data_IF_276013280015
#
_entry.id   IF_276013280015
#
_cell.length_a   1.000
_cell.length_b   1.000
_cell.length_c   1.000
_cell.angle_alpha   90.00
_cell.angle_beta   90.00
_cell.angle_gamma   90.00
#
_symmetry.space_group_name_H-M   'P 1'
#
loop_
_entity.id
_entity.type
_entity.pdbx_description
1 polymer ?
#
# COMPACT_ATOMS: atom_id res chain seq x y z
N UNK A 1 -17.17 4.03 0.75
CA UNK A 1 -16.03 3.54 0.61
C UNK A 1 -15.11 3.14 -0.64
N UNK A 2 -13.31 4.09 -0.73
CA UNK A 2 -12.99 3.55 -1.72
C UNK A 2 -12.87 2.37 -2.25
N UNK A 3 -13.04 2.38 -3.67
CA UNK A 3 -12.09 0.80 -4.13
C UNK A 3 -12.78 -0.27 -3.44
N UNK A 4 -14.08 -0.58 -2.70
CA UNK A 4 -14.16 -2.00 -2.17
C UNK A 4 -14.21 -2.66 -2.69
N UNK A 5 -14.91 -2.97 -4.20
CA UNK A 5 -14.75 -4.26 -4.67
C UNK A 5 -13.35 -4.61 -5.33
N UNK A 6 -12.21 -3.81 -5.67
CA UNK A 6 -11.09 -4.45 -6.11
C UNK A 6 -10.17 -4.70 -5.04
N UNK A 7 -9.87 -4.71 -3.48
CA UNK A 7 -9.33 -4.50 -2.70
C UNK A 7 -10.15 -6.00 -2.01
N UNK A 8 -11.72 -6.49 -2.18
CA UNK A 8 -12.13 -7.64 -1.78
C UNK A 8 -11.96 -8.62 -2.91
N UNK A 9 -12.05 -7.89 -4.25
CA UNK A 9 -11.07 -9.34 -5.08
C UNK A 9 -9.24 -9.66 -5.39
N UNK A 10 -8.67 -8.80 -4.41
CA UNK A 10 -7.93 -8.97 -4.15
C UNK A 10 -7.34 -9.84 -3.16
N UNK A 11 -8.55 -9.91 -2.02
CA UNK A 11 -8.23 -10.47 -0.45
C UNK A 11 -8.33 -12.29 -1.57
N UNK A 12 -9.85 -12.46 -2.65
CA UNK A 12 -9.98 -13.38 -3.28
C UNK A 12 -8.51 -13.84 -3.60
N UNK A 13 -7.68 -13.11 -4.63
CA UNK A 13 -6.89 -13.68 -5.81
C UNK A 13 -5.54 -13.85 -4.90
N UNK A 14 -5.64 -13.18 -3.48
CA UNK A 14 -4.17 -13.48 -2.80
C UNK A 14 -4.59 -15.16 -2.31
N UNK A 15 -6.19 -15.03 -1.50
CA UNK A 15 -6.22 -16.77 -1.04
C UNK A 15 -6.11 -18.13 -1.77
N UNK A 16 -6.51 -17.53 -2.98
CA UNK A 16 -6.51 -18.69 -4.02
C UNK A 16 -4.76 -18.57 -4.48
N UNK A 17 -4.28 -18.14 -4.28
CA UNK A 17 -2.72 -18.68 -4.55
C UNK A 17 -1.98 -19.35 -3.57
N UNK A 18 -2.63 -19.44 -2.42
CA UNK A 18 -1.89 -20.12 -1.22
C UNK A 18 -2.92 -21.65 -0.98
N UNK A 19 -4.03 -21.73 -1.64
CA UNK A 19 -4.98 -22.59 -1.71
C UNK A 19 -5.84 -22.52 -0.97
N UNK A 20 -6.50 -21.39 -0.36
CA UNK A 20 -7.40 -21.30 0.53
C UNK A 20 -9.03 -20.39 -0.46
N UNK A 21 -9.92 -21.50 -0.55
CA UNK A 21 -11.41 -20.83 -1.37
C UNK A 21 -12.34 -20.64 -0.04
N UNK A 22 -12.27 -19.55 -0.21
CA UNK A 22 -13.08 -18.87 0.35
C UNK A 22 -14.38 -18.88 0.46
N UNK A 23 -15.25 -19.42 1.62
CA UNK A 23 -16.67 -19.96 1.41
C UNK A 23 -18.18 -18.63 0.53
N UNK A 24 -17.23 -17.97 0.49
CA UNK A 24 -18.06 -16.77 0.08
C UNK A 24 -17.88 -16.15 -1.17
N UNK A 25 -19.14 -15.45 -1.73
CA UNK A 25 -18.68 -14.40 -3.14
C UNK A 25 -18.36 -13.09 -2.61
N UNK A 26 -17.49 -12.50 -3.81
CA UNK A 26 -17.15 -11.26 -3.47
C UNK A 26 -18.40 -10.30 -2.92
N UNK A 27 -19.45 -10.55 -3.78
CA UNK A 27 -20.37 -9.49 -3.71
C UNK A 27 -21.01 -9.70 -1.87
N UNK A 28 -21.05 -11.07 -1.26
CA UNK A 28 -21.35 -11.10 0.13
C UNK A 28 -20.31 -10.37 1.03
N UNK A 29 -19.25 -10.36 0.85
CA UNK A 29 -17.63 -9.51 1.58
C UNK A 29 -18.54 -8.36 1.84
N UNK A 30 -18.31 -7.63 -0.16
CA UNK A 30 -18.63 -6.24 0.07
C UNK A 30 -19.89 -6.14 0.85
N UNK A 31 -20.56 -6.54 1.01
CA UNK A 31 -22.15 -6.30 1.89
C UNK A 31 -21.49 -6.28 3.35
N UNK A 32 -20.83 -7.44 3.51
CA UNK A 32 -20.35 -7.55 5.10
C UNK A 32 -19.63 -6.36 5.92
N UNK A 33 -18.63 -5.95 4.66
CA UNK A 33 -18.12 -4.67 4.92
C UNK A 33 -18.75 -3.44 5.40
N UNK A 34 -19.97 -3.17 4.23
CA UNK A 34 -20.54 -2.31 4.58
C UNK A 34 -21.45 -2.10 5.25
N UNK A 35 -21.94 -3.62 5.81
CA UNK A 35 -22.76 -3.34 7.30
C UNK A 35 -21.68 -3.53 8.55
N UNK A 36 -19.92 -3.52 8.17
CA UNK A 36 -19.39 -4.03 9.46
C UNK A 36 -19.38 -1.98 10.16
N UNK A 37 -19.52 -1.37 8.59
CA UNK A 37 -19.22 0.49 9.07
C UNK A 37 -20.35 0.66 9.76
N UNK A 38 -21.24 0.45 9.09
CA UNK A 38 -22.95 0.97 9.82
C UNK A 38 -22.89 0.11 10.74
N UNK A 39 -22.96 -0.71 10.84
CA UNK A 39 -23.20 -1.49 12.28
C UNK A 39 -22.36 -0.59 13.71
N UNK A 40 -21.51 -0.29 13.64
CA UNK A 40 -20.25 0.23 14.37
C UNK A 40 -20.36 1.84 14.35
N UNK A 41 -21.57 2.31 13.57
CA UNK A 41 -21.77 4.07 13.58
C UNK A 41 -20.48 4.40 12.95
N UNK A 42 -19.46 4.12 11.80
CA UNK A 42 -18.40 4.44 11.76
C UNK A 42 -19.01 5.42 10.27
N UNK A 43 -18.69 6.93 10.79
CA UNK A 43 -18.66 7.47 9.74
C UNK A 43 -17.07 7.81 8.32
N UNK A 44 -16.43 7.21 9.17
CA UNK A 44 -15.01 7.45 8.52
C UNK A 44 -14.36 6.05 9.28
N UNK A 45 -13.05 5.77 8.91
CA UNK A 45 -12.30 4.58 9.01
C UNK A 45 -11.90 3.79 8.19
N UNK A 46 -10.82 2.60 9.15
CA UNK A 46 -10.12 1.60 8.45
C UNK A 46 -11.39 0.55 8.66
N UNK A 47 -11.05 -0.25 7.04
CA UNK A 47 -11.47 -1.61 7.29
C UNK A 47 -10.57 -2.79 6.82
N UNK A 48 -10.33 -3.85 7.63
CA UNK A 48 -9.17 -4.62 7.70
C UNK A 48 -10.28 -6.07 7.38
N UNK A 49 -10.45 -6.82 6.20
CA UNK A 49 -10.69 -8.10 6.38
C UNK A 49 -9.58 -9.17 6.01
N UNK A 50 -10.18 -10.40 6.78
CA UNK A 50 -9.18 -11.14 6.88
C UNK A 50 -9.39 -12.49 6.70
N UNK A 51 -8.76 -13.76 5.97
CA UNK A 51 -8.95 -14.81 5.75
C UNK A 51 -8.13 -15.71 6.27
N UNK A 52 -8.14 -16.57 7.22
CA UNK A 52 -7.00 -17.47 7.84
C UNK A 52 -7.78 -18.79 8.10
N UNK A 53 -7.09 -19.95 8.26
CA UNK A 53 -7.43 -21.09 8.51
C UNK A 53 -7.98 -21.36 10.16
N UNK A 54 -8.85 -22.08 10.55
CA UNK A 54 -8.74 -22.46 11.61
C UNK A 54 -7.76 -23.24 12.57
N UNK A 55 -7.89 -24.06 13.72
CA UNK A 55 -7.26 -24.77 14.58
C UNK A 55 -7.70 -26.61 15.06
N UNK A 56 -8.37 -26.89 13.82
CA UNK A 56 -8.66 -28.01 14.45
C UNK A 56 -7.34 -29.36 13.53
N UNK A 57 -6.59 -29.27 13.25
CA UNK A 57 -5.32 -30.00 12.93
C UNK A 57 -3.81 -29.07 12.70
N UNK A 58 -2.85 -29.88 13.17
CA UNK A 58 -1.93 -28.97 13.76
C UNK A 58 -0.68 -29.34 12.31
N UNK A 59 0.04 -28.61 11.91
CA UNK A 59 1.15 -29.36 10.70
C UNK A 59 0.79 -28.80 9.31
N UNK A 60 1.72 -28.67 8.85
CA UNK A 60 1.81 -28.15 6.86
C UNK A 60 1.32 -29.28 5.69
N UNK A 61 0.75 -30.79 6.68
CA UNK A 61 -0.20 -30.79 5.62
C UNK A 61 -1.46 -31.05 6.24
N UNK A 62 -1.69 -30.10 7.13
CA UNK A 62 -3.19 -30.45 7.48
C UNK A 62 -4.37 -29.47 7.06
N UNK A 63 -3.75 -28.58 5.60
CA UNK A 63 -4.73 -27.41 5.29
C UNK A 63 -5.90 -27.94 4.97
N UNK A 64 -6.35 -29.06 4.39
CA UNK A 64 -7.30 -29.57 3.58
C UNK A 64 -8.64 -30.03 4.74
N UNK A 65 -7.82 -29.74 6.08
CA UNK A 65 -8.75 -30.40 7.04
C UNK A 65 -9.44 -29.11 8.12
N UNK A 66 -8.83 -28.30 7.98
CA UNK A 66 -9.33 -26.51 8.82
C UNK A 66 -10.46 -26.15 8.03
N UNK A 67 -10.97 -25.56 9.05
CA UNK A 67 -12.16 -24.08 8.39
C UNK A 67 -11.47 -23.48 7.62
N UNK A 68 -12.41 -22.35 6.93
CA UNK A 68 -11.99 -21.44 6.51
C UNK A 68 -12.36 -20.44 7.14
N UNK A 69 -11.79 -19.37 7.73
CA UNK A 69 -12.02 -18.54 8.42
C UNK A 69 -12.46 -17.11 7.91
N UNK A 70 -13.62 -16.31 8.02
CA UNK A 70 -13.18 -14.98 7.33
C UNK A 70 -13.85 -13.84 8.32
N UNK A 71 -12.99 -12.85 8.90
CA UNK A 71 -12.78 -11.93 10.05
C UNK A 71 -13.34 -10.79 9.26
N UNK A 72 -14.61 -9.70 9.12
CA UNK A 72 -13.69 -8.01 8.81
C UNK A 72 -13.86 -6.89 10.50
N UNK A 73 -12.79 -6.55 10.94
CA UNK A 73 -12.60 -5.85 11.68
C UNK A 73 -12.53 -4.13 10.93
N UNK A 74 -13.54 -3.62 11.54
CA UNK A 74 -13.36 -1.88 11.09
C UNK A 74 -13.40 -0.86 12.67
N UNK A 75 -12.58 0.30 12.50
CA UNK A 75 -12.28 1.18 13.34
C UNK A 75 -11.66 2.47 13.14
N UNK A 76 -12.14 3.27 14.01
CA UNK A 76 -11.31 5.03 13.62
C UNK A 76 -9.79 5.01 13.49
N UNK A 77 -9.66 5.53 12.23
CA UNK A 77 -7.89 5.11 12.39
C UNK A 77 -8.05 6.72 11.11
N UNK A 78 -7.27 7.67 12.70
CA UNK A 78 -7.16 9.43 11.96
C UNK A 78 -5.95 9.37 10.66
N UNK A 79 -5.04 8.19 11.35
CA UNK A 79 -4.06 8.45 10.31
C UNK A 79 -2.85 6.92 11.04
N UNK A 80 -2.17 6.70 10.30
CA UNK A 80 -1.43 5.72 10.28
C UNK A 80 -0.04 5.89 10.75
N UNK A 81 0.25 6.99 9.93
CA UNK A 81 1.58 8.08 10.26
C UNK A 81 1.26 9.15 10.76
N UNK A 82 1.96 9.96 11.86
CA UNK A 82 2.27 11.45 12.53
C UNK A 82 1.27 12.43 11.10
N UNK A 83 0.11 13.16 11.37
CA UNK A 83 -0.57 13.96 10.63
C UNK A 83 0.17 14.92 9.79
N UNK A 84 1.67 14.95 10.58
CA UNK A 84 2.50 16.16 10.06
C UNK A 84 3.33 15.14 9.23
N UNK A 85 3.19 14.14 8.98
CA UNK A 85 4.20 13.21 7.88
C UNK A 85 3.53 13.78 6.36
N UNK A 86 2.44 13.81 6.54
CA UNK A 86 1.50 14.30 5.19
C UNK A 86 1.92 15.58 5.01
N UNK A 87 2.44 16.80 5.71
CA UNK A 87 2.48 17.79 5.17
C UNK A 87 3.96 18.11 4.85
N UNK A 88 4.96 17.97 5.82
CA UNK A 88 6.40 17.57 6.43
C UNK A 88 7.26 16.95 5.68
N UNK A 89 6.45 15.59 5.24
CA UNK A 89 6.91 14.40 4.41
C UNK A 89 7.95 13.50 5.64
N UNK A 90 8.43 12.72 5.54
CA UNK A 90 9.09 11.51 6.53
C UNK A 90 10.75 11.29 5.75
N UNK A 91 11.28 10.78 6.94
CA UNK A 91 12.70 10.36 6.36
C UNK A 91 12.49 8.85 6.29
N UNK A 92 13.05 8.13 5.38
CA UNK A 92 13.44 6.61 4.99
C UNK A 92 15.25 6.00 5.05
N UNK A 93 14.76 5.10 5.27
CA UNK A 93 16.69 4.37 5.23
C UNK A 93 16.19 3.24 4.46
N UNK A 94 17.34 2.85 3.79
CA UNK A 94 17.66 1.77 3.08
C UNK A 94 17.74 0.28 3.85
N UNK A 95 16.77 -0.30 3.85
CA UNK A 95 16.68 -1.54 5.01
C UNK A 95 18.02 -2.63 4.40
N UNK A 96 17.94 -2.99 5.88
CA UNK A 96 19.40 -4.49 5.21
C UNK A 96 18.27 -5.30 4.88
N UNK A 97 17.17 -5.61 4.99
CA UNK A 97 16.03 -6.83 4.25
C UNK A 97 15.80 -6.71 3.33
N UNK A 98 16.12 -7.44 2.27
CA UNK A 98 15.62 -7.32 0.79
C UNK A 98 14.15 -7.94 1.02
N UNK A 99 13.29 -7.85 0.11
CA UNK A 99 11.99 -8.31 -0.31
C UNK A 99 12.23 -9.75 -1.10
N UNK A 100 11.26 -10.20 -0.95
CA UNK A 100 11.07 -11.91 -1.41
C UNK A 100 11.44 -12.12 -2.55
N UNK A 101 12.19 -12.91 -2.78
CA UNK A 101 12.62 -13.24 -4.45
C UNK A 101 11.32 -13.92 -5.02
N UNK A 102 10.61 -14.83 -4.51
CA UNK A 102 9.31 -14.99 -4.76
C UNK A 102 7.95 -13.97 -5.18
N UNK A 103 7.31 -13.95 -6.66
CA UNK A 103 6.78 -13.31 -6.79
C UNK A 103 5.12 -13.66 -6.13
N UNK A 104 5.41 -14.89 -5.22
CA UNK A 104 4.13 -15.18 -4.64
C UNK A 104 4.12 -14.70 -3.26
N UNK A 105 5.34 -14.46 -3.07
CA UNK A 105 5.29 -13.75 -1.32
C UNK A 105 5.02 -11.98 -1.91
N UNK A 106 5.61 -11.65 -2.77
CA UNK A 106 5.82 -10.20 -2.74
C UNK A 106 5.32 -9.59 -3.41
N UNK A 107 4.25 -10.23 -4.66
CA UNK A 107 2.94 -10.00 -5.31
C UNK A 107 1.77 -9.93 -4.65
N UNK A 108 1.69 -10.68 -3.59
CA UNK A 108 0.17 -11.28 -2.99
C UNK A 108 0.23 -10.60 -1.49
N UNK A 109 -0.74 -10.40 -1.16
CA UNK A 109 -1.07 -9.70 -0.17
C UNK A 109 -1.61 -10.63 0.85
N UNK A 110 0.22 -11.81 1.45
CA UNK A 110 -0.27 -12.62 2.51
C UNK A 110 0.22 -12.14 3.72
N UNK A 111 -0.39 -12.21 4.74
CA UNK A 111 -0.01 -12.29 6.37
C UNK A 111 1.34 -12.50 6.41
N UNK A 112 1.53 -13.66 6.56
CA UNK A 112 2.68 -14.51 6.91
C UNK A 112 4.20 -13.54 6.46
N UNK A 113 4.47 -12.65 5.15
CA UNK A 113 5.45 -11.96 4.40
C UNK A 113 5.43 -10.83 5.01
N UNK A 114 5.02 -10.50 6.38
CA UNK A 114 4.85 -8.93 6.96
C UNK A 114 5.81 -9.16 7.95
N UNK A 115 6.17 -10.58 8.47
CA UNK A 115 7.31 -10.70 9.04
C UNK A 115 9.07 -9.94 9.11
N UNK A 116 8.92 -9.86 7.09
CA UNK A 116 10.02 -8.52 6.92
C UNK A 116 9.79 -7.59 6.83
N UNK A 117 8.79 -7.43 6.66
CA UNK A 117 8.06 -5.37 6.37
C UNK A 117 8.67 -5.41 8.23
N UNK A 118 7.91 -6.04 9.38
CA UNK A 118 8.12 -5.30 10.54
C UNK A 118 9.83 -5.27 10.72
N UNK A 119 10.19 -6.32 10.30
CA UNK A 119 11.68 -6.42 11.17
C UNK A 119 12.56 -4.90 9.95
N UNK A 120 12.09 -5.16 8.78
CA UNK A 120 12.41 -3.91 7.92
C UNK A 120 12.30 -2.37 8.58
N UNK A 121 11.04 -1.94 9.28
CA UNK A 121 10.06 -0.72 9.51
C UNK A 121 10.76 -0.72 10.80
N UNK A 122 10.97 -1.28 12.22
CA UNK A 122 11.50 -1.59 13.17
C UNK A 122 13.17 -1.59 13.34
N UNK A 123 13.85 -1.64 12.25
CA UNK A 123 15.36 -1.59 11.88
C UNK A 123 15.75 -0.15 11.62
N UNK A 124 14.44 0.42 10.82
CA UNK A 124 14.35 1.97 10.27
C UNK A 124 14.51 2.73 11.49
N UNK A 125 12.82 2.18 12.18
CA UNK A 125 12.84 3.41 13.62
C UNK A 125 13.57 3.16 14.78
N UNK A 126 14.76 2.04 14.75
CA UNK A 126 15.90 2.34 15.67
C UNK A 126 16.53 2.97 15.07
N UNK A 127 17.13 3.12 13.83
CA UNK A 127 18.24 4.03 12.92
C UNK A 127 17.78 5.35 13.44
N UNK A 128 16.45 5.36 13.66
CA UNK A 128 15.85 7.32 13.61
C UNK A 128 15.37 7.59 12.45
N UNK A 129 14.86 7.04 11.47
CA UNK A 129 13.50 6.85 10.27
C UNK A 129 12.22 6.74 11.00
N UNK A 130 11.66 7.25 9.59
CA UNK A 130 9.87 6.87 10.23
C UNK A 130 9.66 5.21 9.04
N UNK A 131 10.29 5.51 8.18
CA UNK A 131 10.18 4.09 6.95
C UNK A 131 11.49 3.39 6.10
N UNK A 132 11.03 2.08 6.16
CA UNK A 132 12.38 1.40 4.98
C UNK A 132 12.16 1.42 3.82
N UNK A 133 12.89 1.36 2.46
CA UNK A 133 13.55 0.66 1.17
C UNK A 133 13.38 -0.81 1.74
N UNK A 134 12.55 -1.40 0.70
CA UNK A 134 13.12 -2.40 0.33
C UNK A 134 13.48 -2.55 -0.96
N UNK A 135 14.90 -3.32 -1.05
CA UNK A 135 15.89 -3.54 -2.50
C UNK A 135 15.21 -5.22 -2.97
N UNK A 136 14.90 -5.01 -4.21
CA UNK A 136 14.72 -6.33 -4.47
C UNK A 136 16.17 -7.50 -4.92
N UNK A 137 16.31 -8.62 -5.01
CA UNK A 137 17.09 -9.52 -5.17
C UNK A 137 18.58 -8.81 -6.30
N UNK A 138 17.77 -8.11 -7.38
CA UNK A 138 18.87 -7.36 -8.30
C UNK A 138 19.50 -6.21 -7.98
N UNK A 139 19.18 -6.01 -6.59
CA UNK A 139 19.38 -3.86 -6.34
C UNK A 139 18.58 -2.93 -6.54
N UNK A 140 17.36 -3.44 -7.26
CA UNK A 140 16.65 -2.00 -7.63
C UNK A 140 15.13 -2.16 -6.42
N UNK A 141 14.94 -0.95 -5.93
CA UNK A 141 13.88 -0.53 -5.33
C UNK A 141 13.16 -1.28 -5.84
N UNK A 142 12.06 -2.08 -4.82
CA UNK A 142 11.33 -2.53 -4.91
C UNK A 142 9.95 -1.81 -4.36
N UNK A 143 9.65 -1.77 -2.50
CA UNK A 143 8.87 -0.67 -2.11
C UNK A 143 9.52 -0.61 -0.96
N UNK A 144 8.54 -0.14 -0.20
CA UNK A 144 8.60 0.54 1.44
C UNK A 144 8.08 -0.97 2.35
N UNK A 145 8.17 -0.74 3.28
CA UNK A 145 7.85 -1.76 4.61
C UNK A 145 6.40 -2.50 4.38
N UNK A 146 5.19 -1.44 3.54
CA UNK A 146 3.61 -1.98 3.43
C UNK A 146 3.32 -0.88 2.50
N UNK A 147 3.69 -0.25 1.83
CA UNK A 147 3.94 0.96 0.58
C UNK A 147 4.43 1.11 -0.57
N UNK A 148 3.81 1.43 -1.64
CA UNK A 148 4.57 1.55 -2.85
C UNK A 148 5.14 2.99 -2.96
N UNK A 149 6.69 3.13 -3.57
CA UNK A 149 7.23 3.90 -4.08
C UNK A 149 6.96 4.67 -5.14
N UNK A 150 7.02 6.13 -5.37
CA UNK A 150 7.01 6.79 -6.66
C UNK A 150 8.27 8.16 -6.39
N UNK A 151 8.95 7.85 -7.66
CA UNK A 151 9.70 9.53 -7.11
C UNK A 151 9.30 10.09 -8.61
N UNK A 152 9.65 11.55 -8.67
CA UNK A 152 9.79 12.51 -9.81
C UNK A 152 10.74 12.71 -10.10
N UNK A 153 11.51 12.57 -11.34
CA UNK A 153 12.10 13.14 -11.95
C UNK A 153 12.37 14.10 -13.40
N UNK A 154 12.67 15.45 -13.35
CA UNK A 154 12.42 16.61 -14.57
C UNK A 154 10.95 16.15 -15.09
N UNK A 155 10.14 16.24 -13.94
CA UNK A 155 8.35 16.61 -14.11
C UNK A 155 7.94 14.99 -14.51
N UNK A 156 8.00 13.89 -14.79
CA UNK A 156 8.16 12.73 -14.96
C UNK A 156 8.25 11.91 -14.24
N UNK A 157 6.73 10.69 -13.66
CA UNK A 157 6.99 10.00 -12.43
C UNK A 157 7.13 8.87 -12.40
N UNK A 158 8.08 7.92 -11.77
CA UNK A 158 8.50 6.94 -11.73
C UNK A 158 8.25 5.46 -10.62
N UNK A 159 7.86 4.53 -10.93
CA UNK A 159 7.70 3.92 -9.88
C UNK A 159 7.85 2.60 -10.10
N UNK A 160 8.14 1.80 -9.12
CA UNK A 160 9.10 0.32 -9.62
C UNK A 160 8.20 -1.01 -9.94
N UNK A 161 8.38 -1.61 -11.09
CA UNK A 161 7.53 -2.21 -11.99
C UNK A 161 7.11 -3.53 -10.53
N UNK A 162 5.95 -3.92 -10.89
CA UNK A 162 5.34 -4.87 -10.02
C UNK A 162 6.12 -6.24 -10.02
N UNK A 163 7.52 -6.31 -11.15
CA UNK A 163 7.88 -8.01 -10.18
C UNK A 163 8.12 -8.66 -9.11
N UNK A 164 8.60 -7.63 -8.62
CA UNK A 164 8.85 -8.03 -6.75
C UNK A 164 8.02 -7.37 -5.78
N UNK A 165 7.03 -6.53 -5.75
CA UNK A 165 6.37 -5.92 -5.08
C UNK A 165 4.92 -5.71 -5.31
N UNK A 166 4.43 -5.52 -4.20
CA UNK A 166 2.73 -5.78 -4.36
C UNK A 166 1.67 -4.55 -5.44
N UNK A 167 0.91 -4.71 -6.14
CA UNK A 167 0.47 -3.55 -7.41
C UNK A 167 -0.89 -3.32 -6.62
N UNK A 168 -0.40 -2.22 -5.69
CA UNK A 168 -0.90 -2.00 -4.42
C UNK A 168 -2.62 -1.44 -5.38
N UNK A 169 -3.92 -1.09 -4.55
CA UNK A 169 -4.56 -0.18 -5.26
C UNK A 169 -4.43 0.94 -5.58
N UNK A 170 -4.07 1.71 -4.39
CA UNK A 170 -3.35 3.01 -3.79
C UNK A 170 -2.65 3.71 -4.85
N UNK A 171 -1.75 2.56 -5.37
CA UNK A 171 -0.27 3.12 -6.39
C UNK A 171 -1.74 2.96 -8.30
N UNK A 172 -1.89 2.08 -8.39
CA UNK A 172 -2.47 2.20 -9.27
C UNK A 172 -3.85 3.30 -9.53
N UNK A 173 -4.37 3.68 -8.77
CA UNK A 173 -5.16 4.87 -8.51
C UNK A 173 -4.45 6.47 -8.57
N UNK A 174 -2.99 6.42 -8.00
CA UNK A 174 -1.98 7.87 -8.35
C UNK A 174 -1.84 7.52 -9.82
N UNK A 175 -1.12 6.55 -10.22
CA UNK A 175 -0.84 6.02 -11.74
C UNK A 175 -1.78 6.76 -12.90
N UNK A 176 -3.45 6.55 -12.58
CA UNK A 176 -4.28 6.68 -13.31
C UNK A 176 -5.04 8.21 -12.97
N UNK A 177 -4.44 8.78 -12.05
CA UNK A 177 -4.82 9.97 -11.32
C UNK A 177 -3.77 11.02 -11.89
N UNK A 178 -2.35 10.46 -12.37
CA UNK A 178 -1.00 11.29 -12.79
C UNK A 178 -1.54 11.63 -14.20
N UNK A 179 -2.20 10.16 -14.63
CA UNK A 179 -2.26 10.17 -16.22
C UNK A 179 -3.74 11.10 -16.89
N UNK A 180 -4.64 11.00 -15.61
CA UNK A 180 -5.70 12.51 -16.07
C UNK A 180 -5.25 13.58 -15.85
N UNK A 181 -4.68 14.07 -14.80
CA UNK A 181 -3.86 15.10 -15.11
C UNK A 181 -2.38 15.64 -15.90
N UNK A 182 -2.33 14.70 -16.77
CA UNK A 182 -1.20 15.02 -18.14
C UNK A 182 0.00 14.67 -17.56
N UNK A 183 0.21 14.12 -16.60
CA UNK A 183 1.35 13.55 -15.90
C UNK A 183 2.44 12.41 -16.85
N UNK A 184 3.49 12.90 -17.09
CA UNK A 184 4.39 11.31 -17.79
C UNK A 184 4.20 10.17 -16.49
N UNK A 185 4.10 9.48 -17.00
CA UNK A 185 4.54 8.22 -15.58
C UNK A 185 5.42 6.98 -16.50
N UNK A 186 5.56 6.08 -15.46
CA UNK A 186 6.81 5.47 -16.29
C UNK A 186 6.75 4.28 -15.28
N UNK A 187 6.63 2.84 -15.37
CA UNK A 187 6.68 1.50 -14.52
C UNK A 187 8.39 1.21 -14.77
N UNK A 188 9.26 1.52 -14.24
CA UNK A 188 10.68 0.81 -14.33
C UNK A 188 11.35 0.25 -13.01
N UNK A 189 12.59 -0.02 -13.49
CA UNK A 189 13.22 -0.73 -12.22
C UNK A 189 14.26 0.66 -12.22
N UNK A 190 13.99 0.50 -10.65
CA UNK A 190 14.77 1.82 -9.63
C UNK A 190 15.56 1.74 -9.05
N UNK A 191 17.12 2.55 -9.27
CA UNK A 191 18.19 1.58 -8.64
C UNK A 191 17.78 2.90 -7.37
N UNK A 192 18.93 2.82 -6.24
CA UNK A 192 18.67 3.80 -5.17
C UNK A 192 19.44 4.96 -5.11
N UNK A 193 20.39 4.95 -6.44
CA UNK A 193 20.69 6.08 -6.52
C UNK A 193 19.56 6.80 -7.54
N UNK A 194 18.75 6.47 -8.54
CA UNK A 194 17.74 6.87 -9.22
C UNK A 194 16.32 7.83 -8.10
N UNK A 195 16.83 7.13 -6.57
CA UNK A 195 15.78 7.85 -5.52
C UNK A 195 16.52 9.35 -4.76
N UNK A 196 18.06 9.22 -4.96
CA UNK A 196 18.71 10.02 -4.14
C UNK A 196 18.80 10.74 -5.30
N UNK A 197 18.63 10.86 -6.29
CA UNK A 197 19.07 11.81 -7.24
C UNK A 197 17.32 12.96 -8.14
N UNK A 198 16.14 12.34 -7.38
CA UNK A 198 15.09 12.70 -7.63
C UNK A 198 14.68 13.74 -7.21
N UNK A 199 13.96 14.80 -7.60
CA UNK A 199 13.37 16.05 -7.28
C UNK A 199 11.95 16.03 -6.22
N UNK A 200 11.73 14.98 -6.34
CA UNK A 200 10.41 14.38 -5.29
C UNK A 200 10.48 12.96 -5.23
N UNK A 201 9.73 12.57 -4.18
CA UNK A 201 9.54 10.65 -3.62
C UNK A 201 8.35 10.92 -2.90
N UNK A 202 7.83 10.06 -3.06
CA UNK A 202 6.45 9.79 -2.38
C UNK A 202 6.29 8.19 -1.80
N UNK A 203 5.58 7.47 -0.84
CA UNK A 203 4.88 6.71 -0.75
C UNK A 203 3.45 6.99 -1.02
N UNK A 204 3.06 5.87 -1.55
CA UNK A 204 1.46 5.48 -1.85
C UNK A 204 0.89 4.60 -1.21
N UNK A 205 0.04 4.37 -0.16
CA UNK A 205 -0.86 3.08 0.38
C UNK A 205 -2.15 3.53 1.07
N UNK A 206 -3.28 2.63 1.03
CA UNK A 206 -4.39 2.53 2.00
C UNK A 206 -4.23 2.96 3.35
N UNK A 207 -3.62 2.99 3.84
CA UNK A 207 -2.97 3.53 5.15
C UNK A 207 -2.20 4.92 4.96
N UNK A 208 -1.20 4.89 4.25
CA UNK A 208 -0.16 6.20 4.42
C UNK A 208 -1.07 7.18 3.52
N UNK A 209 -1.82 6.51 2.16
CA UNK A 209 -2.57 7.83 1.51
C UNK A 209 -1.16 8.39 0.34
N UNK A 210 -1.33 9.62 -0.04
CA UNK A 210 -0.13 9.41 -0.52
C UNK A 210 1.02 10.23 0.47
N UNK A 211 2.03 9.98 0.76
CA UNK A 211 3.21 10.67 1.63
C UNK A 211 4.42 10.73 1.44
N UNK A 212 4.90 12.27 1.35
CA UNK A 212 5.79 12.61 0.67
C UNK A 212 7.34 12.28 1.57
N UNK A 213 8.19 11.34 0.62
CA UNK A 213 9.56 11.03 1.33
C UNK A 213 10.97 12.70 1.23
N UNK A 214 11.05 13.23 2.34
CA UNK A 214 12.01 14.27 2.27
C UNK A 214 13.49 13.73 2.29
N UNK A 215 13.84 12.62 3.14
CA UNK A 215 14.93 12.36 3.38
C UNK A 215 15.20 10.93 3.62
N UNK A 216 16.21 10.24 2.73
CA UNK A 216 17.05 9.29 2.11
C UNK A 216 18.17 9.04 3.09
N UNK A 217 18.66 8.07 4.08
CA UNK A 217 20.00 7.88 4.62
C UNK A 217 20.09 9.00 5.28
N UNK A 218 19.58 9.89 5.48
CA UNK A 218 20.33 11.67 5.98
C UNK A 218 20.25 12.67 4.84
N UNK A 219 20.13 12.30 3.28
CA UNK A 219 20.39 12.68 2.60
C UNK A 219 18.92 13.40 1.82
N UNK A 220 18.96 14.75 1.97
CA UNK A 220 17.38 15.48 1.46
C UNK A 220 17.08 14.82 -0.04
N UNK A 221 16.27 14.61 -0.38
CA UNK A 221 15.31 14.72 -1.65
C UNK A 221 14.73 16.16 -2.33
N UNK A 222 15.66 16.37 -3.14
CA UNK A 222 15.23 17.73 -4.01
C UNK A 222 15.34 18.79 -2.59
N UNK A 223 14.21 19.34 -2.71
CA UNK A 223 14.45 20.50 -2.18
C UNK A 223 14.38 19.93 -0.15
N UNK A 224 14.34 18.63 -0.03
CA UNK A 224 13.83 18.29 1.52
C UNK A 224 12.72 18.91 1.89
N UNK A 225 11.37 19.04 1.04
CA UNK A 225 9.85 19.81 1.39
C UNK A 225 9.21 18.79 0.30
N UNK A 226 7.81 18.95 0.77
CA UNK A 226 6.68 18.35 -0.38
C UNK A 226 7.25 18.91 -1.58
N UNK A 227 7.01 18.39 -2.95
CA UNK A 227 7.26 18.47 -4.33
C UNK A 227 6.32 19.40 -4.51
N UNK A 228 5.99 19.85 -5.57
CA UNK A 228 4.52 20.67 -6.13
C UNK A 228 4.11 19.13 -7.23
N UNK A 229 4.56 18.20 -7.57
CA UNK A 229 3.66 17.09 -7.90
C UNK A 229 3.26 16.07 -6.92
N UNK A 230 3.84 15.82 -5.93
CA UNK A 230 3.75 15.22 -4.96
C UNK A 230 2.60 16.26 -4.01
N UNK A 231 2.47 17.44 -4.09
CA UNK A 231 1.43 17.89 -3.63
C UNK A 231 -0.16 18.24 -4.01
N UNK A 232 0.10 18.32 -5.75
CA UNK A 232 -1.21 18.17 -6.31
C UNK A 232 -1.53 16.37 -6.61
N UNK A 233 -1.09 16.03 -6.45
CA UNK A 233 -1.64 13.67 -6.35
C UNK A 233 -2.29 14.13 -5.08
N UNK A 234 -1.24 14.67 -4.43
CA UNK A 234 -1.93 14.03 -2.51
C UNK A 234 -3.45 14.53 -2.65
N UNK A 235 -3.64 16.24 -2.79
CA UNK A 235 -4.60 16.92 -2.74
C UNK A 235 -5.58 16.19 -4.01
N UNK A 236 -5.76 15.87 -5.04
CA UNK A 236 -6.18 15.31 -6.11
C UNK A 236 -7.07 14.06 -5.78
N UNK A 237 -6.22 13.26 -4.99
CA UNK A 237 -6.46 11.59 -4.00
C UNK A 237 -7.26 11.84 -3.13
N UNK A 238 -6.89 13.33 -2.21
CA UNK A 238 -7.90 13.67 -1.07
C UNK A 238 -9.39 13.52 -1.62
N UNK A 239 -9.67 14.78 -2.60
CA UNK A 239 -10.93 14.75 -3.26
C UNK A 239 -11.84 13.85 -3.77
N UNK A 240 -10.51 13.20 -4.35
CA UNK A 240 -11.66 11.89 -4.95
C UNK A 240 -12.08 10.73 -3.49
N UNK A 241 -11.10 10.50 -2.65
CA UNK A 241 -11.41 9.81 -1.36
C UNK A 241 -12.63 9.90 -0.84
N UNK A 242 -12.91 11.62 -0.78
CA UNK A 242 -13.91 11.70 -0.06
C UNK A 242 -15.05 12.31 -0.70
N UNK A 243 -15.27 11.64 -2.51
CA UNK A 243 -16.04 12.12 -3.00
C UNK A 243 -16.31 13.06 -3.11
N UNK A 244 -15.26 14.38 -3.35
CA UNK A 244 -15.52 15.72 -3.93
C UNK A 244 -15.63 15.25 -6.04
N UNK A 245 -14.53 14.42 -6.37
CA UNK A 245 -14.87 14.24 -7.31
C UNK A 245 -15.49 13.35 -8.14
N UNK A 246 -16.50 13.96 -9.19
CA UNK A 246 -17.67 13.01 -9.69
C UNK A 246 -17.08 12.13 -10.64
N UNK A 247 -15.84 12.70 -11.41
CA UNK A 247 -15.07 11.67 -12.46
C UNK A 247 -14.72 10.00 -11.53
N UNK A 248 -14.62 10.17 -10.68
CA UNK A 248 -14.41 8.93 -10.06
C UNK A 248 -15.28 8.42 -8.94
N UNK A 249 -16.60 8.76 -9.18
CA UNK A 249 -17.36 8.21 -8.41
C UNK A 249 -17.51 6.75 -8.39
N UNK A 250 -17.16 6.51 -9.73
CA UNK A 250 -17.46 4.24 -9.97
C UNK A 250 -16.07 3.82 -8.52
N UNK A 251 -15.55 4.59 -8.27
CA UNK A 251 -14.60 4.38 -7.70
C UNK A 251 -14.84 4.09 -6.12
N UNK A 252 -16.29 4.78 -5.78
CA UNK A 252 -16.68 4.74 -4.61
C UNK A 252 -17.90 4.15 -4.39
N UNK A 253 -17.92 3.25 -3.17
CA UNK A 253 -18.90 2.58 -2.51
C UNK A 253 -20.26 3.05 -1.91
N UNK A 254 -21.17 3.72 -1.91
CA UNK A 254 -21.83 4.37 -0.47
C UNK A 254 -22.43 3.03 -0.08
N UNK A 255 -22.35 3.29 1.63
CA UNK A 255 -22.97 2.61 3.04
C UNK A 255 -24.12 2.82 3.30
#
# INVERSE_FOLDING_TARGET
>A
IFRLHDHTKRLFDAASKINISIPYSIEELCNAQKDSMSKNNLLEGYIRPIVFLGSESMGLRSQSSLSINVGIACWEWPSYMNPEAKRNGISVIKSPFQQYDNPLYSNNKIIGTYVNSIMAVNDAIAKGAEEAILMDKNGFISEGSGENLFIVKDSCLYTPKTDYCLNGITRQSVISIAQDLNYKIEEKNLTFEDLLEADEAFYSGTAVEITPITTVNKSRIGSGSIGCITEVLQKKYSEIVCGQDQNYSSWLTTI
#
